data_IF_861446360219
#
_entry.id   IF_861446360219
#
_cell.length_a   1.000
_cell.length_b   1.000
_cell.length_c   1.000
_cell.angle_alpha   90.00
_cell.angle_beta   90.00
_cell.angle_gamma   90.00
#
_symmetry.space_group_name_H-M   'P 1'
#
loop_
_entity.id
_entity.type
_entity.pdbx_description
1 polymer ?
#
# COMPACT_ATOMS: atom_id res chain seq x y z
N UNK A 1 2.35 19.12 45.96
CA UNK A 1 2.23 19.82 44.76
C UNK A 1 2.24 19.52 43.39
N UNK A 2 2.26 18.20 42.67
CA UNK A 2 3.16 18.31 41.49
C UNK A 2 2.38 18.84 40.44
N UNK A 3 2.87 19.88 39.74
CA UNK A 3 2.12 20.73 38.56
C UNK A 3 1.66 19.89 37.75
N UNK A 4 0.21 20.14 37.41
CA UNK A 4 -0.19 19.41 36.00
C UNK A 4 0.86 19.19 34.92
N UNK A 5 1.37 20.03 34.89
CA UNK A 5 2.48 20.18 33.50
C UNK A 5 3.48 19.15 33.58
N UNK A 6 3.98 18.33 34.65
CA UNK A 6 4.87 17.33 34.33
C UNK A 6 4.09 16.08 34.01
N UNK A 7 2.93 16.16 34.03
CA UNK A 7 1.99 14.30 33.87
C UNK A 7 2.13 14.76 32.67
N UNK A 8 1.40 16.03 31.75
CA UNK A 8 1.35 16.22 30.33
C UNK A 8 2.52 15.25 29.92
N UNK A 9 3.53 16.24 30.46
CA UNK A 9 4.68 15.63 29.43
C UNK A 9 5.33 14.35 29.11
N UNK A 10 4.87 13.91 30.49
CA UNK A 10 4.75 12.17 30.61
C UNK A 10 4.26 11.69 29.43
N UNK A 11 2.62 11.63 29.83
CA UNK A 11 1.80 11.05 29.21
C UNK A 11 2.34 11.09 27.35
N UNK A 12 2.66 12.28 27.13
CA UNK A 12 3.32 12.93 25.48
C UNK A 12 4.20 11.89 25.45
N UNK A 13 5.23 11.75 25.89
CA UNK A 13 6.77 11.06 25.80
C UNK A 13 5.83 9.56 25.68
N UNK A 14 5.11 9.27 27.03
CA UNK A 14 5.48 7.56 26.70
C UNK A 14 4.37 7.25 24.93
N UNK A 15 3.37 8.12 24.82
CA UNK A 15 2.46 8.07 23.33
C UNK A 15 3.44 8.14 22.25
N UNK A 16 4.56 8.94 22.42
CA UNK A 16 5.03 8.83 21.49
C UNK A 16 6.32 8.14 21.36
N UNK A 17 6.73 7.67 22.51
CA UNK A 17 7.79 6.17 22.29
C UNK A 17 6.66 5.24 21.81
N UNK A 18 5.69 5.18 22.15
CA UNK A 18 4.89 3.66 22.11
C UNK A 18 4.83 3.97 20.57
N UNK A 19 3.97 4.96 19.95
CA UNK A 19 3.76 4.98 18.13
C UNK A 19 5.18 4.66 17.72
N UNK A 20 5.76 5.25 18.08
CA UNK A 20 7.16 4.80 17.28
C UNK A 20 8.13 3.58 17.21
N UNK A 21 7.32 2.43 18.76
CA UNK A 21 7.81 1.22 18.81
C UNK A 21 6.92 0.28 18.09
N UNK A 22 5.75 0.96 17.04
CA UNK A 22 4.74 0.00 16.33
C UNK A 22 4.23 0.46 15.31
N UNK A 23 5.63 1.28 15.03
CA UNK A 23 5.33 1.59 13.42
C UNK A 23 5.60 0.52 12.31
N UNK A 24 4.23 -0.03 11.96
CA UNK A 24 4.35 -1.17 10.87
C UNK A 24 5.27 -0.82 9.54
N UNK A 25 5.61 -1.89 9.12
CA UNK A 25 6.30 -1.68 7.62
C UNK A 25 5.94 -2.91 7.16
N UNK A 26 5.22 -1.92 5.85
CA UNK A 26 4.85 -3.17 4.59
C UNK A 26 5.22 -3.10 3.65
N UNK A 27 5.24 -4.17 3.14
CA UNK A 27 6.01 -4.39 1.60
C UNK A 27 4.41 -4.90 0.81
N UNK A 28 4.72 -4.66 -0.60
CA UNK A 28 3.13 -4.54 -1.11
C UNK A 28 3.64 -5.43 -2.66
N UNK A 29 2.75 -6.62 -2.96
CA UNK A 29 2.98 -6.98 -4.80
C UNK A 29 1.68 -7.13 -5.11
N UNK A 30 1.93 -7.56 -6.64
CA UNK A 30 0.56 -8.05 -7.31
C UNK A 30 0.91 -9.25 -8.41
N UNK A 31 0.39 -10.02 -9.14
CA UNK A 31 0.79 -11.07 -9.79
C UNK A 31 -0.15 -11.48 -10.74
N UNK A 32 0.08 -11.76 -12.41
CA UNK A 32 -0.96 -11.66 -13.19
C UNK A 32 -0.56 -12.83 -14.28
N UNK A 33 -0.97 -13.78 -14.32
CA UNK A 33 -0.35 -14.70 -15.18
C UNK A 33 -1.33 -15.56 -15.82
N UNK A 34 -1.28 -15.38 -17.55
CA UNK A 34 -1.04 -14.84 -17.91
C UNK A 34 -0.87 -13.08 -18.07
N UNK A 35 -0.71 -11.98 -18.21
CA UNK A 35 -1.23 -10.66 -18.05
C UNK A 35 -1.20 -9.94 -19.44
N UNK A 36 -2.92 -9.90 -19.67
CA UNK A 36 -4.03 -9.93 -18.66
C UNK A 36 -4.36 -11.46 -17.97
N UNK A 37 -4.88 -11.80 -17.07
CA UNK A 37 -5.12 -13.13 -16.61
C UNK A 37 -5.96 -12.93 -14.97
N UNK A 38 -5.71 -14.36 -14.82
CA UNK A 38 -5.97 -14.26 -13.22
C UNK A 38 -4.81 -13.90 -12.21
N UNK A 39 -5.49 -12.89 -11.54
CA UNK A 39 -4.67 -12.20 -10.72
C UNK A 39 -4.82 -12.42 -9.19
N UNK A 40 -3.36 -12.27 -8.22
CA UNK A 40 -3.66 -11.73 -7.61
C UNK A 40 -2.51 -10.37 -6.44
N UNK A 41 -2.48 -10.04 -4.87
CA UNK A 41 -2.25 -9.31 -4.66
C UNK A 41 -1.68 -9.78 -3.14
N UNK A 42 -0.61 -9.15 -2.84
CA UNK A 42 0.03 -9.39 -1.31
C UNK A 42 0.35 -7.88 -0.60
N UNK A 43 -0.30 -8.06 0.63
CA UNK A 43 0.36 -7.48 1.57
C UNK A 43 1.19 -8.07 3.16
N UNK A 44 2.65 -7.61 2.95
CA UNK A 44 3.51 -8.13 3.98
C UNK A 44 3.31 -7.15 5.12
N UNK A 45 3.16 -6.93 6.29
CA UNK A 45 3.05 -6.53 7.38
C UNK A 45 4.56 -7.38 8.56
N UNK A 46 5.57 -6.22 8.50
CA UNK A 46 6.79 -6.74 9.70
C UNK A 46 7.06 -8.15 9.54
N UNK A 47 7.32 -8.41 8.17
CA UNK A 47 7.70 -9.52 7.40
C UNK A 47 7.08 -10.67 7.62
N UNK A 48 5.29 -10.53 7.77
CA UNK A 48 4.54 -11.63 7.64
C UNK A 48 3.42 -11.47 6.79
N UNK A 49 2.84 -12.39 6.30
CA UNK A 49 1.75 -12.31 5.22
C UNK A 49 0.46 -11.79 5.86
N UNK A 50 -0.02 -10.83 5.50
CA UNK A 50 -1.10 -10.05 6.22
C UNK A 50 -2.54 -10.06 5.46
N UNK A 51 -2.61 -9.52 4.31
CA UNK A 51 -3.97 -9.71 3.56
C UNK A 51 -3.01 -10.06 2.12
N UNK A 52 -4.27 -10.72 2.00
CA UNK A 52 -3.91 -11.73 0.79
C UNK A 52 -5.46 -11.28 -0.34
N UNK A 53 -5.47 -10.93 -1.76
CA UNK A 53 -6.56 -10.93 -2.22
C UNK A 53 -6.64 -11.66 -3.60
N UNK A 54 -7.40 -10.95 -4.33
CA UNK A 54 -7.32 -11.09 -5.86
C UNK A 54 -8.90 -10.09 -6.49
N UNK A 55 -8.93 -10.27 -7.54
CA UNK A 55 -10.21 -10.06 -8.17
C UNK A 55 -10.68 -10.60 -9.13
N UNK A 56 -12.40 -10.37 -9.34
CA UNK A 56 -12.57 -11.50 -10.42
C UNK A 56 -12.29 -11.60 -11.86
N UNK A 57 -12.36 -13.03 -12.68
CA UNK A 57 -12.12 -12.49 -13.41
C UNK A 57 -10.60 -12.21 -14.17
N UNK A 58 -10.54 -11.68 -15.26
CA UNK A 58 -9.25 -11.02 -16.08
C UNK A 58 -8.69 -9.80 -15.30
N UNK A 59 -7.70 -9.83 -14.86
CA UNK A 59 -7.09 -8.31 -14.06
C UNK A 59 -5.39 -7.94 -14.75
N UNK A 60 -4.71 -7.33 -14.40
CA UNK A 60 -3.48 -6.29 -15.19
C UNK A 60 -2.83 -6.90 -13.65
N UNK A 61 -1.54 -6.64 -14.15
CA UNK A 61 -0.37 -6.96 -12.84
C UNK A 61 -0.30 -4.79 -12.30
N UNK A 62 -1.02 -3.89 -13.22
CA UNK A 62 -1.17 -2.75 -12.68
C UNK A 62 -2.43 -2.61 -11.76
N UNK A 63 -3.49 -3.34 -11.43
CA UNK A 63 -4.26 -3.14 -10.72
C UNK A 63 -4.01 -3.85 -10.08
N UNK A 64 -3.54 -5.09 -9.69
CA UNK A 64 -3.04 -5.85 -8.84
C UNK A 64 -1.96 -5.53 -7.67
N UNK A 65 -1.27 -4.37 -8.08
CA UNK A 65 -0.62 -3.67 -7.43
C UNK A 65 -1.13 -2.71 -7.11
N UNK A 66 -1.50 -2.18 -7.57
CA UNK A 66 -2.77 -1.24 -6.78
C UNK A 66 -3.62 -1.31 -5.75
N UNK A 67 -4.40 -2.37 -6.01
CA UNK A 67 -4.99 -3.09 -4.67
C UNK A 67 -4.24 -3.43 -3.94
N UNK A 68 -3.14 -4.03 -4.02
CA UNK A 68 -2.26 -3.79 -2.81
C UNK A 68 -1.88 -3.11 -1.90
N UNK A 69 -1.55 -1.96 -2.44
CA UNK A 69 -1.43 -0.56 -1.88
C UNK A 69 -2.60 0.03 -1.46
N UNK A 70 -3.78 -0.27 -1.93
CA UNK A 70 -4.88 0.11 -1.24
C UNK A 70 -5.05 -0.30 -0.15
N UNK A 71 -5.04 -1.85 0.14
CA UNK A 71 -5.34 -2.73 1.04
C UNK A 71 -4.16 -2.46 1.96
N UNK A 72 -2.95 -2.20 2.04
CA UNK A 72 -2.05 -1.51 2.90
C UNK A 72 -2.32 -0.29 3.69
N UNK A 73 -2.81 0.49 3.21
CA UNK A 73 -3.11 2.24 3.31
C UNK A 73 -4.32 1.39 4.34
N UNK A 74 -5.38 1.04 4.13
CA UNK A 74 -6.95 0.77 4.89
C UNK A 74 -6.41 0.00 5.94
N UNK A 75 -5.63 -0.55 6.04
CA UNK A 75 -4.90 -1.70 7.61
C UNK A 75 -4.11 -0.34 7.89
N UNK A 76 -3.38 0.09 7.67
CA UNK A 76 -2.78 1.44 8.12
C UNK A 76 -3.69 2.42 8.67
N UNK A 77 -4.54 2.73 8.19
CA UNK A 77 -5.63 3.84 8.52
C UNK A 77 -4.49 4.80 8.49
N UNK A 78 -5.14 6.30 9.78
CA UNK A 78 -4.66 6.99 9.56
C UNK A 78 -3.05 6.67 10.23
N UNK A 79 -2.47 5.90 10.92
CA UNK A 79 -1.70 5.48 11.79
C UNK A 79 -0.20 5.69 11.12
N UNK A 80 1.00 5.89 10.97
CA UNK A 80 1.89 6.71 10.51
C UNK A 80 3.16 4.76 10.12
N UNK A 81 3.20 4.98 9.47
CA UNK A 81 3.52 3.23 8.68
C UNK A 81 4.57 3.66 7.22
N UNK A 82 5.93 2.56 7.25
CA UNK A 82 6.72 2.69 6.21
C UNK A 82 5.91 1.39 5.20
N UNK A 83 5.18 2.15 3.39
CA UNK A 83 5.03 0.97 2.57
C UNK A 83 5.94 0.81 1.65
N UNK A 84 6.68 0.05 1.43
CA UNK A 84 7.42 -0.31 0.13
C UNK A 84 6.69 -1.05 -0.96
N UNK A 85 7.34 -0.66 -2.31
CA UNK A 85 6.48 -1.51 -3.37
C UNK A 85 7.41 -0.79 -4.78
N UNK A 86 7.54 -2.48 -5.40
CA UNK A 86 8.21 -2.11 -6.70
C UNK A 86 7.47 -1.23 -7.92
N UNK A 87 6.67 -1.09 -7.25
CA UNK A 87 5.90 -0.27 -8.66
C UNK A 87 6.01 1.35 -8.63
N UNK A 88 7.06 1.72 -9.43
CA UNK A 88 7.25 2.77 -9.93
C UNK A 88 5.93 3.72 -10.05
N UNK A 89 5.51 3.27 -11.04
CA UNK A 89 4.05 3.93 -11.96
C UNK A 89 3.01 3.96 -10.75
N UNK A 90 2.82 3.79 -9.43
CA UNK A 90 1.96 4.01 -8.41
C UNK A 90 2.17 4.94 -7.84
N UNK A 91 3.82 4.69 -7.04
CA UNK A 91 4.37 5.77 -6.73
C UNK A 91 3.81 7.11 -7.88
N UNK A 92 4.82 7.49 -8.88
CA UNK A 92 4.45 8.73 -9.34
C UNK A 92 2.74 8.59 -9.67
N UNK A 93 1.99 7.84 -10.00
CA UNK A 93 0.52 8.39 -9.93
C UNK A 93 0.34 9.37 -8.67
N UNK A 94 0.35 8.99 -7.17
CA UNK A 94 0.06 9.13 -6.28
C UNK A 94 0.89 10.41 -5.76
N UNK A 95 2.20 10.96 -6.28
CA UNK A 95 2.71 11.75 -5.81
C UNK A 95 2.99 12.68 -6.96
N UNK A 96 2.56 12.77 -8.28
CA UNK A 96 3.03 13.58 -9.40
C UNK A 96 1.78 13.69 -9.78
N UNK A 97 0.97 12.73 -10.81
CA UNK A 97 -0.14 13.21 -11.07
C UNK A 97 -0.92 13.21 -11.16
N UNK A 98 -1.95 12.34 -10.12
CA UNK A 98 -3.20 12.84 -9.49
C UNK A 98 -3.66 14.06 -9.17
N UNK A 99 -2.74 14.64 -8.26
CA UNK A 99 -3.30 15.88 -7.76
C UNK A 99 -3.22 16.56 -8.90
N UNK A 100 -3.00 16.66 -10.58
CA UNK A 100 -3.57 17.46 -11.46
C UNK A 100 -4.39 16.81 -11.83
N UNK A 101 -4.78 15.62 -12.05
CA UNK A 101 -5.84 15.07 -12.15
C UNK A 101 -7.11 15.48 -11.53
N UNK A 102 -6.80 14.87 -10.33
CA UNK A 102 -7.90 15.51 -9.27
C UNK A 102 -8.45 17.25 -9.65
N UNK A 103 -7.88 18.13 -10.30
CA UNK A 103 -7.98 19.61 -10.19
C UNK A 103 -8.84 19.74 -11.51
N UNK A 104 -8.39 18.82 -12.19
CA UNK A 104 -9.14 18.82 -13.75
C UNK A 104 -10.25 17.92 -13.66
N UNK A 105 -10.84 17.58 -12.66
CA UNK A 105 -11.78 16.61 -12.44
C UNK A 105 -11.74 15.34 -12.61
N UNK A 106 -10.43 14.70 -12.49
CA UNK A 106 -10.29 13.50 -13.22
C UNK A 106 -9.77 13.12 -14.41
N UNK A 107 -9.41 14.18 -15.57
CA UNK A 107 -9.26 14.08 -17.08
C UNK A 107 -7.99 14.31 -17.20
N UNK A 108 -7.62 13.89 -17.86
CA UNK A 108 -5.93 13.91 -18.80
C UNK A 108 -6.03 14.99 -20.04
N UNK A 109 -4.93 15.21 -20.41
CA UNK A 109 -4.72 15.77 -21.91
C UNK A 109 -4.63 14.10 -22.65
N UNK A 110 -5.31 13.76 -23.78
CA UNK A 110 -5.07 13.08 -24.78
C UNK A 110 -5.42 11.26 -24.04
N UNK A 111 -6.94 11.68 -23.39
CA UNK A 111 -7.81 10.64 -23.51
C UNK A 111 -7.87 10.14 -21.93
N UNK A 112 -8.49 9.12 -21.54
CA UNK A 112 -8.79 8.99 -20.03
C UNK A 112 -7.93 8.26 -19.58
N UNK A 113 -8.26 8.00 -18.09
CA UNK A 113 -7.20 7.70 -16.89
C UNK A 113 -7.74 6.51 -16.75
N UNK A 114 -6.60 5.84 -17.44
CA UNK A 114 -6.29 3.83 -16.97
C UNK A 114 -6.84 3.60 -15.41
N UNK A 115 -7.24 2.98 -15.11
CA UNK A 115 -7.50 2.59 -13.92
C UNK A 115 -8.25 3.34 -13.22
N UNK A 116 -8.82 3.99 -13.66
CA UNK A 116 -9.58 5.19 -12.66
C UNK A 116 -10.19 4.89 -11.47
N UNK A 117 -10.74 3.93 -11.72
CA UNK A 117 -11.41 3.41 -9.92
C UNK A 117 -10.62 3.13 -8.95
N UNK A 118 -9.36 3.04 -9.02
CA UNK A 118 -8.18 2.59 -8.39
C UNK A 118 -7.27 3.52 -8.05
N UNK A 119 -7.12 4.40 -9.13
CA UNK A 119 -6.23 5.84 -9.35
C UNK A 119 -7.04 6.77 -7.94
N UNK A 120 -8.17 6.72 -8.10
CA UNK A 120 -9.18 7.39 -7.25
C UNK A 120 -9.10 7.00 -5.58
N UNK A 121 -9.45 5.96 -5.39
CA UNK A 121 -9.29 5.74 -4.24
C UNK A 121 -8.29 5.10 -3.85
N UNK A 122 -6.77 4.92 -4.79
CA UNK A 122 -5.79 5.08 -3.72
C UNK A 122 -5.22 6.43 -3.20
N UNK A 123 -5.55 7.23 -4.38
CA UNK A 123 -4.95 8.76 -4.24
C UNK A 123 -5.58 9.45 -3.04
N UNK A 124 -6.88 9.09 -2.70
CA UNK A 124 -7.96 9.47 -1.27
C UNK A 124 -7.19 8.88 -0.39
N UNK A 125 -7.01 7.57 -0.42
CA UNK A 125 -6.21 6.61 0.82
C UNK A 125 -4.75 7.23 1.06
N UNK A 126 -4.22 7.82 0.30
CA UNK A 126 -2.68 8.03 0.72
C UNK A 126 -2.83 9.54 0.82
N UNK A 127 -3.79 10.45 0.38
CA UNK A 127 -3.70 11.65 1.03
C UNK A 127 -4.24 12.01 1.79
N UNK A 128 -4.97 11.12 2.78
CA UNK A 128 -5.51 11.31 4.46
C UNK A 128 -4.55 9.96 5.41
N UNK A 129 -3.60 9.52 4.59
CA UNK A 129 -2.84 8.35 5.29
C UNK A 129 -1.21 9.74 6.02
N UNK A 130 -0.67 8.92 6.65
CA UNK A 130 0.57 8.92 7.42
C UNK A 130 1.41 8.10 6.97
N UNK A 131 1.48 7.37 5.63
CA UNK A 131 2.15 6.52 5.13
C UNK A 131 3.03 7.02 4.47
N UNK A 132 4.51 6.51 4.48
CA UNK A 132 5.62 6.69 3.77
C UNK A 132 5.64 6.08 2.72
N UNK A 133 5.59 6.26 1.45
CA UNK A 133 5.75 5.32 0.93
C UNK A 133 6.98 5.49 0.15
N UNK A 134 7.78 3.74 -0.63
CA UNK A 134 9.17 4.12 -0.57
C UNK A 134 8.93 2.83 -1.98
N UNK A 135 9.88 3.46 -2.79
CA UNK A 135 10.48 1.96 -3.89
C UNK A 135 11.17 1.52 -3.58
N UNK A 136 11.13 -0.09 -4.11
CA UNK A 136 12.07 -0.80 -3.83
C UNK A 136 12.12 -1.12 -5.01
N UNK A 137 13.42 -1.82 -5.29
CA UNK A 137 13.62 -2.51 -6.74
C UNK A 137 13.19 -4.12 -6.96
N UNK A 138 12.70 -4.36 -7.50
CA UNK A 138 11.99 -5.67 -7.84
C UNK A 138 13.12 -6.53 -7.99
N UNK A 139 12.87 -8.43 -7.14
CA UNK A 139 13.77 -9.17 -8.05
C UNK A 139 15.40 -8.74 -7.56
N UNK A 140 15.71 -7.99 -6.27
CA UNK A 140 17.10 -7.83 -6.08
C UNK A 140 17.64 -7.92 -4.85
N UNK A 141 16.98 -9.02 -4.03
CA UNK A 141 16.75 -9.62 -2.93
C UNK A 141 16.51 -9.65 -1.51
N UNK A 142 15.72 -8.50 -1.86
CA UNK A 142 15.07 -7.49 -0.59
C UNK A 142 14.04 -8.75 -0.06
N UNK A 143 14.04 -8.72 0.73
CA UNK A 143 13.88 -9.93 1.85
C UNK A 143 12.08 -9.81 1.76
N UNK A 144 11.19 -8.35 2.13
CA UNK A 144 10.26 -7.99 2.09
C UNK A 144 9.60 -8.00 0.68
N UNK A 145 10.21 -7.69 -0.18
CA UNK A 145 9.90 -7.29 -1.34
C UNK A 145 9.48 -8.78 -2.06
N UNK A 146 10.69 -9.94 -1.80
CA UNK A 146 10.73 -11.59 -1.94
C UNK A 146 9.56 -12.04 -1.29
N UNK A 147 9.07 -11.72 -0.23
CA UNK A 147 8.04 -12.47 0.53
C UNK A 147 6.82 -12.04 -0.11
N UNK A 148 6.61 -10.58 -0.56
CA UNK A 148 5.39 -9.67 -1.57
C UNK A 148 5.06 -10.75 -2.35
N UNK A 149 5.94 -10.96 -3.61
CA UNK A 149 5.95 -11.35 -4.94
C UNK A 149 5.50 -12.94 -4.76
N UNK A 150 5.60 -13.84 -3.49
CA UNK A 150 5.77 -15.35 -3.06
C UNK A 150 4.15 -15.09 -2.85
N UNK A 151 4.10 -14.31 -1.86
CA UNK A 151 2.97 -14.55 -1.45
C UNK A 151 1.66 -13.96 -2.47
N UNK A 152 1.92 -13.01 -3.68
CA UNK A 152 1.06 -12.22 -4.79
C UNK A 152 0.85 -13.70 -5.70
N UNK A 153 1.54 -14.63 -5.89
CA UNK A 153 1.78 -15.53 -6.48
C UNK A 153 0.74 -16.49 -6.11
N UNK A 154 0.87 -16.55 -4.95
CA UNK A 154 0.04 -17.79 -4.08
C UNK A 154 -1.27 -17.25 -4.28
N UNK A 155 -1.91 -16.09 -4.21
CA UNK A 155 -3.02 -15.11 -3.95
C UNK A 155 -3.53 -15.57 -5.31
N UNK A 156 -2.64 -15.30 -6.04
CA UNK A 156 -3.19 -15.41 -7.54
C UNK A 156 -2.98 -17.05 -7.90
N UNK A 157 -3.42 -17.84 -7.30
CA UNK A 157 -3.02 -19.72 -7.68
C UNK A 157 -4.58 -19.92 -6.65
N UNK A 158 -5.31 -18.86 -5.74
CA UNK A 158 -6.31 -18.76 -4.60
C UNK A 158 -6.05 -19.30 -3.32
N UNK A 159 -4.79 -19.05 -2.97
CA UNK A 159 -4.26 -19.21 -1.49
C UNK A 159 -4.94 -18.13 -0.76
N UNK A 160 -5.59 -18.66 0.39
CA UNK A 160 -6.14 -17.51 1.43
C UNK A 160 -5.37 -17.63 2.76
N UNK A 161 -5.35 -16.56 3.49
CA UNK A 161 -4.84 -16.70 4.33
C UNK A 161 -6.06 -17.35 5.56
N UNK A 162 -5.33 -17.91 6.34
CA UNK A 162 -6.27 -18.41 7.77
C UNK A 162 -6.56 -18.00 8.72
N UNK A 163 -7.47 -17.92 9.43
CA UNK A 163 -7.36 -16.86 10.86
C UNK A 163 -7.45 -17.81 11.88
#
# INVERSE_FOLDING_TARGET
MLRDDNIRAIWAGRLCSSIMRHMATYYTDGSTSPNPGPGGFAVIRDLQPWILGSEDGETTNIRMEGKALIAALQDADEAPCVIYTDSEFWINVVTKWAPGWQQRGWTKKGGEIKNLDIVRELYELYSNSQADLRWVRGHEGDEGNELADEWANRARLGERLTK
#
